data_IF_320444498113
#
_entry.id   IF_320444498113
#
_cell.length_a   1.000
_cell.length_b   1.000
_cell.length_c   1.000
_cell.angle_alpha   90.00
_cell.angle_beta   90.00
_cell.angle_gamma   90.00
#
_symmetry.space_group_name_H-M   'P 1'
#
loop_
_entity.id
_entity.type
_entity.pdbx_description
1 polymer ?
#
# COMPACT_ATOMS: atom_id res chain seq x y z
N UNK A 1 -59.54 3.15 -2.41
CA UNK A 1 -59.05 3.60 -3.96
C UNK A 1 -58.32 5.28 -3.47
N UNK A 2 -57.12 5.30 -3.44
CA UNK A 2 -56.47 6.68 -3.53
C UNK A 2 -55.34 6.35 -4.48
N UNK A 3 -55.35 6.78 -5.13
CA UNK A 3 -54.50 7.24 -6.56
C UNK A 3 -53.65 8.51 -6.58
N UNK A 4 -52.08 7.28 -6.19
CA UNK A 4 -50.49 8.62 -6.41
C UNK A 4 -50.69 9.05 -7.48
N UNK A 5 -50.16 9.96 -7.71
CA UNK A 5 -49.93 10.60 -8.93
C UNK A 5 -48.53 10.77 -9.37
N UNK A 6 -48.32 10.46 -10.66
CA UNK A 6 -46.60 10.23 -10.59
C UNK A 6 -45.96 11.72 -10.45
N UNK A 7 -44.58 11.08 -10.26
CA UNK A 7 -43.52 12.37 -9.80
C UNK A 7 -42.82 12.80 -10.76
N UNK A 8 -42.97 13.71 -11.29
CA UNK A 8 -42.73 14.67 -13.01
C UNK A 8 -41.12 15.12 -12.53
N UNK A 9 -39.91 14.48 -12.75
CA UNK A 9 -38.58 14.80 -12.96
C UNK A 9 -38.49 16.00 -13.90
N UNK A 10 -38.72 17.59 -13.71
CA UNK A 10 -38.11 18.54 -14.27
C UNK A 10 -36.63 18.17 -15.20
N UNK A 11 -36.37 18.66 -16.35
CA UNK A 11 -35.04 18.77 -16.39
C UNK A 11 -34.72 20.17 -16.27
N UNK A 12 -33.54 19.94 -15.51
CA UNK A 12 -32.89 21.11 -14.92
C UNK A 12 -31.77 21.47 -15.66
N UNK A 13 -31.69 22.56 -16.41
CA UNK A 13 -30.16 23.15 -17.35
C UNK A 13 -28.94 22.88 -16.82
N UNK A 14 -28.65 21.97 -17.38
CA UNK A 14 -27.18 22.23 -17.29
C UNK A 14 -26.31 23.35 -17.53
N UNK A 15 -26.46 23.78 -16.45
CA UNK A 15 -25.36 25.44 -16.50
C UNK A 15 -23.93 24.50 -16.22
N UNK A 16 -23.20 24.85 -17.46
CA UNK A 16 -21.98 24.68 -17.34
C UNK A 16 -21.12 25.88 -16.84
N UNK A 17 -20.69 25.31 -15.65
CA UNK A 17 -19.32 26.03 -14.97
C UNK A 17 -18.08 25.55 -15.12
N UNK A 18 -17.48 27.01 -15.92
CA UNK A 18 -16.23 27.02 -16.07
C UNK A 18 -15.32 26.39 -15.13
N UNK A 19 -13.95 25.51 -15.95
CA UNK A 19 -12.86 25.11 -15.59
C UNK A 19 -11.92 25.95 -14.70
N UNK A 20 -11.82 25.17 -13.31
CA UNK A 20 -10.53 26.14 -12.45
C UNK A 20 -10.91 25.81 -10.97
N UNK A 21 -11.63 25.16 -10.59
CA UNK A 21 -11.27 24.22 -8.63
C UNK A 21 -11.70 23.28 -9.23
N UNK A 22 -11.17 22.56 -8.44
CA UNK A 22 -10.70 20.82 -8.45
C UNK A 22 -11.02 21.52 -7.31
N UNK A 23 -12.58 20.64 -7.10
CA UNK A 23 -13.73 20.80 -6.24
C UNK A 23 -13.00 19.54 -5.26
N UNK A 24 -12.28 20.26 -3.76
CA UNK A 24 -11.88 19.68 -2.69
C UNK A 24 -13.20 19.49 -1.78
N UNK A 25 -12.94 17.94 -1.86
CA UNK A 25 -14.29 17.67 -1.09
C UNK A 25 -14.23 17.93 0.21
N UNK A 26 -15.80 17.95 0.94
CA UNK A 26 -15.68 18.52 2.32
C UNK A 26 -14.07 18.38 3.58
N UNK A 27 -13.45 17.79 3.28
CA UNK A 27 -12.29 16.99 4.33
C UNK A 27 -10.83 17.95 4.01
N UNK A 28 -11.37 19.01 2.69
CA UNK A 28 -9.81 19.53 2.04
C UNK A 28 -8.82 18.64 1.89
N UNK A 29 -9.23 17.58 1.45
CA UNK A 29 -7.78 16.38 0.54
C UNK A 29 -7.09 17.06 -0.07
N UNK A 30 -5.42 17.55 0.40
CA UNK A 30 -4.49 17.59 -0.73
C UNK A 30 -3.43 16.57 -0.80
N UNK A 31 -3.22 15.89 -0.33
CA UNK A 31 -2.10 14.60 -0.82
C UNK A 31 -2.59 13.15 -0.31
N UNK A 32 -2.70 12.34 -1.80
CA UNK A 32 -2.93 11.13 -1.75
C UNK A 32 -1.74 10.16 -1.78
N UNK A 33 -1.77 9.29 -1.01
CA UNK A 33 -1.02 8.19 -0.67
C UNK A 33 -1.84 7.18 -1.13
N UNK A 34 -0.76 5.81 -2.29
CA UNK A 34 -0.76 5.41 -2.81
C UNK A 34 -0.04 3.57 -2.20
N UNK A 35 -0.15 3.37 -1.23
CA UNK A 35 0.59 2.23 -0.32
C UNK A 35 0.42 0.82 -1.62
N UNK A 36 1.82 0.03 -2.30
CA UNK A 36 1.37 -0.86 -2.74
C UNK A 36 2.65 -1.74 -1.99
N UNK A 37 1.96 -2.96 -1.35
CA UNK A 37 3.26 -4.18 -1.13
C UNK A 37 3.49 -4.63 -2.36
N UNK A 38 4.95 -5.02 -2.09
CA UNK A 38 5.96 -5.50 -3.29
C UNK A 38 5.36 -6.76 -3.68
N UNK A 39 5.78 -6.86 -4.54
CA UNK A 39 4.72 -8.58 -5.65
C UNK A 39 4.91 -9.73 -5.10
N UNK A 40 5.33 -10.79 -5.36
CA UNK A 40 5.39 -12.03 -4.83
C UNK A 40 7.38 -12.03 -5.17
N UNK A 41 7.99 -12.47 -3.95
CA UNK A 41 8.98 -12.33 -4.06
C UNK A 41 9.97 -14.10 -3.77
N UNK A 42 10.65 -14.13 -4.11
CA UNK A 42 11.54 -15.77 -3.86
C UNK A 42 11.65 -15.60 -2.72
N UNK A 43 11.66 -17.22 -2.31
CA UNK A 43 12.01 -17.61 -0.99
C UNK A 43 13.60 -17.49 -1.13
N UNK A 44 14.19 -17.34 0.22
CA UNK A 44 15.71 -16.74 -0.02
C UNK A 44 16.03 -18.37 1.00
N UNK A 45 17.23 -18.79 1.31
CA UNK A 45 18.04 -19.99 1.78
C UNK A 45 18.25 -19.31 3.03
N UNK A 46 19.11 -19.55 3.76
CA UNK A 46 19.59 -19.80 5.22
C UNK A 46 21.04 -19.01 4.53
N UNK A 47 21.31 -18.11 4.96
CA UNK A 47 22.44 -17.24 4.76
C UNK A 47 22.50 -16.61 3.32
N UNK A 48 21.15 -16.50 2.73
CA UNK A 48 21.57 -15.60 1.95
C UNK A 48 20.65 -14.12 1.88
N UNK A 49 20.15 -13.58 3.18
CA UNK A 49 19.75 -12.62 3.55
C UNK A 49 18.42 -12.18 3.77
N UNK A 50 17.74 -11.41 4.21
CA UNK A 50 15.91 -11.46 4.00
C UNK A 50 15.57 -10.42 2.79
N UNK A 51 16.67 -10.52 1.58
CA UNK A 51 15.66 -9.58 0.49
C UNK A 51 16.03 -10.44 -0.92
N UNK A 52 15.35 -11.04 -1.10
CA UNK A 52 15.30 -11.41 -2.40
C UNK A 52 14.23 -11.02 -3.59
N UNK A 53 14.69 -10.91 -4.19
CA UNK A 53 14.25 -10.71 -6.03
C UNK A 53 12.80 -11.20 -5.99
N UNK A 54 12.23 -10.57 -6.69
CA UNK A 54 10.71 -11.40 -7.33
C UNK A 54 10.35 -12.76 -7.98
N UNK A 55 9.86 -13.64 -7.70
CA UNK A 55 9.15 -14.71 -8.69
C UNK A 55 9.22 -14.07 -9.90
N UNK A 56 9.05 -15.31 -10.56
CA UNK A 56 8.43 -15.00 -11.78
C UNK A 56 6.79 -14.60 -12.02
N UNK A 57 6.38 -14.92 -11.52
CA UNK A 57 4.64 -14.85 -10.84
C UNK A 57 4.66 -13.01 -10.03
N UNK A 58 5.59 -12.98 -9.59
CA UNK A 58 5.81 -11.59 -9.03
C UNK A 58 6.71 -10.38 -9.82
N UNK A 59 6.89 -11.06 -10.65
CA UNK A 59 7.72 -9.89 -12.00
C UNK A 59 5.98 -9.47 -12.43
N UNK A 60 5.31 -10.75 -13.18
CA UNK A 60 3.88 -10.52 -13.77
C UNK A 60 2.83 -9.75 -12.94
N UNK A 61 2.93 -10.21 -11.85
CA UNK A 61 2.02 -9.14 -10.71
C UNK A 61 2.59 -7.31 -11.05
N UNK A 62 4.11 -7.50 -10.74
CA UNK A 62 4.58 -6.09 -10.96
C UNK A 62 4.19 -5.32 -12.29
N UNK A 63 4.23 -6.03 -13.60
CA UNK A 63 3.82 -5.66 -14.68
C UNK A 63 2.27 -4.89 -14.70
N UNK A 64 1.58 -5.71 -13.83
CA UNK A 64 0.10 -4.83 -14.02
C UNK A 64 -0.21 -3.43 -13.28
N UNK A 65 0.82 -3.49 -12.58
CA UNK A 65 0.49 -2.00 -11.51
C UNK A 65 0.06 -0.85 -12.52
N UNK A 66 1.09 -0.71 -13.49
CA UNK A 66 0.81 0.66 -14.27
C UNK A 66 -0.73 0.98 -15.31
N UNK A 67 -0.69 -0.51 -15.46
CA UNK A 67 -2.67 -0.20 -15.81
C UNK A 67 -3.38 0.05 -14.84
N UNK A 68 -3.21 -0.57 -13.24
CA UNK A 68 -4.13 -0.48 -11.81
C UNK A 68 -3.96 0.89 -11.21
N UNK A 69 -2.46 1.47 -11.59
CA UNK A 69 -2.41 2.85 -11.23
C UNK A 69 -2.51 4.12 -12.30
N UNK A 70 -2.91 3.99 -13.70
CA UNK A 70 -3.24 4.95 -14.45
C UNK A 70 -4.45 5.87 -14.29
N UNK A 71 -5.33 5.49 -13.42
CA UNK A 71 -6.48 6.31 -12.77
C UNK A 71 -5.58 7.27 -12.30
N UNK A 72 -4.75 7.16 -11.46
CA UNK A 72 -3.99 8.35 -10.15
C UNK A 72 -2.89 9.11 -11.03
N UNK A 73 -3.43 10.13 -10.70
CA UNK A 73 -2.32 11.68 -11.33
C UNK A 73 -1.06 11.39 -10.50
N UNK A 74 -0.31 9.90 -10.44
CA UNK A 74 0.89 9.64 -9.87
C UNK A 74 2.24 11.13 -10.10
N UNK A 75 2.56 11.70 -9.13
CA UNK A 75 3.45 12.90 -9.38
C UNK A 75 4.99 12.09 -8.98
N UNK A 76 5.15 11.05 -7.67
CA UNK A 76 6.42 10.95 -7.33
C UNK A 76 6.31 9.42 -6.99
N UNK A 77 7.42 8.63 -7.48
CA UNK A 77 7.24 7.00 -6.98
C UNK A 77 8.45 6.98 -5.88
N UNK A 78 8.00 6.39 -4.62
CA UNK A 78 9.06 5.99 -3.79
C UNK A 78 9.22 4.84 -3.45
N UNK A 79 10.23 4.19 -3.04
CA UNK A 79 10.15 2.71 -2.49
C UNK A 79 10.95 2.74 -0.95
N UNK A 80 10.67 1.56 -0.56
CA UNK A 80 11.30 1.05 0.55
C UNK A 80 13.02 0.51 0.10
N UNK A 81 13.99 0.33 0.75
CA UNK A 81 15.34 0.46 0.26
C UNK A 81 15.49 -1.56 -0.61
N UNK A 82 14.81 -1.98 0.04
CA UNK A 82 14.34 -3.66 -0.64
C UNK A 82 13.97 -4.05 -1.67
N UNK A 83 15.39 -4.93 -2.31
CA UNK A 83 15.38 -5.05 -3.68
C UNK A 83 13.57 -5.29 -4.18
N UNK A 84 13.08 -6.50 -3.51
CA UNK A 84 11.52 -6.81 -4.42
C UNK A 84 10.79 -5.61 -4.09
N UNK A 85 10.67 -4.69 -3.33
CA UNK A 85 9.89 -3.26 -3.22
C UNK A 85 10.46 -2.35 -4.41
N UNK A 86 11.33 -2.19 -4.91
CA UNK A 86 11.81 -1.35 -5.76
C UNK A 86 11.65 -2.20 -7.38
N UNK A 87 12.00 -3.30 -7.28
CA UNK A 87 11.71 -4.29 -8.83
C UNK A 87 10.46 -3.84 -8.79
N UNK A 88 9.47 -4.13 -7.61
CA UNK A 88 7.74 -4.13 -8.17
C UNK A 88 7.70 -2.61 -8.75
N UNK A 89 8.45 -1.56 -8.32
CA UNK A 89 8.18 0.03 -8.39
C UNK A 89 8.46 -0.08 -10.37
N UNK A 90 9.54 -0.50 -10.50
CA UNK A 90 10.08 -0.36 -11.62
C UNK A 90 9.14 -0.06 -12.94
N UNK A 91 8.50 -1.21 -13.03
CA UNK A 91 7.27 -1.37 -14.24
C UNK A 91 6.62 -0.01 -14.30
N UNK A 92 5.98 0.48 -13.09
CA UNK A 92 5.48 1.97 -12.78
C UNK A 92 6.37 3.33 -13.27
N UNK A 93 7.68 2.96 -12.57
CA UNK A 93 8.76 4.10 -12.69
C UNK A 93 8.86 4.17 -14.71
N UNK A 94 9.28 2.98 -15.27
CA UNK A 94 9.63 2.89 -17.09
C UNK A 94 8.15 3.75 -17.26
N UNK A 95 7.01 2.97 -17.04
CA UNK A 95 5.96 3.80 -17.99
C UNK A 95 5.23 4.83 -17.45
N UNK A 96 5.81 5.91 -16.29
CA UNK A 96 5.27 7.37 -16.33
C UNK A 96 6.81 8.11 -16.29
N UNK A 97 7.61 7.60 -16.41
CA UNK A 97 9.27 8.30 -17.00
C UNK A 97 9.30 9.16 -15.78
N UNK A 98 8.99 8.30 -14.20
CA UNK A 98 9.32 8.63 -12.97
C UNK A 98 10.98 8.27 -12.17
N UNK A 99 11.63 8.56 -11.66
CA UNK A 99 12.80 8.15 -10.46
C UNK A 99 11.54 7.67 -9.30
N UNK A 100 12.76 6.64 -9.31
CA UNK A 100 12.46 5.81 -7.79
C UNK A 100 13.31 6.46 -6.16
N UNK A 101 12.63 7.57 -5.76
CA UNK A 101 12.77 7.82 -4.59
C UNK A 101 12.99 6.78 -3.48
N UNK A 102 14.20 7.01 -2.40
CA UNK A 102 14.44 5.10 -1.72
C UNK A 102 14.27 6.13 -0.52
N UNK A 103 13.31 5.39 0.48
CA UNK A 103 13.33 5.95 2.02
C UNK A 103 13.43 4.74 2.53
N UNK A 104 14.65 4.83 3.74
CA UNK A 104 15.44 3.68 4.43
C UNK A 104 14.34 3.44 5.24
N UNK A 105 13.76 4.63 6.19
CA UNK A 105 12.50 4.20 7.30
C UNK A 105 11.42 3.05 6.65
N UNK A 106 11.04 2.99 5.44
CA UNK A 106 9.95 2.52 5.05
C UNK A 106 10.37 0.90 4.75
N UNK A 107 11.38 0.66 5.45
CA UNK A 107 11.81 -0.89 4.79
C UNK A 107 10.89 -1.92 5.76
N UNK A 108 10.73 -3.17 5.76
CA UNK A 108 10.05 -3.75 6.42
C UNK A 108 10.70 -4.20 7.56
N UNK A 109 10.23 -5.19 8.73
CA UNK A 109 10.70 -5.75 9.83
C UNK A 109 12.17 -6.87 9.35
N UNK A 110 12.12 -7.11 8.34
CA UNK A 110 12.68 -8.30 8.69
C UNK A 110 14.03 -8.34 7.88
N UNK A 111 14.29 -6.59 7.54
CA UNK A 111 15.01 -5.85 6.65
C UNK A 111 16.44 -7.00 7.49
N UNK A 112 16.58 -7.29 8.59
CA UNK A 112 18.22 -7.63 9.41
C UNK A 112 17.94 -8.94 9.56
N UNK A 113 16.94 -9.19 8.79
CA UNK A 113 16.87 -11.22 9.03
C UNK A 113 18.16 -11.94 8.33
N UNK A 114 18.36 -13.11 8.98
CA UNK A 114 18.99 -13.98 8.41
C UNK A 114 18.76 -14.73 6.76
N UNK A 115 17.59 -14.63 6.97
CA UNK A 115 16.70 -15.06 5.41
C UNK A 115 15.21 -14.94 5.62
N UNK A 116 14.72 -14.75 4.87
CA UNK A 116 13.64 -13.97 4.19
C UNK A 116 12.61 -15.75 3.95
N UNK A 117 11.67 -15.81 4.66
CA UNK A 117 10.80 -16.71 4.12
C UNK A 117 9.15 -16.51 4.20
N UNK A 118 8.36 -16.51 3.04
CA UNK A 118 7.19 -16.09 2.51
C UNK A 118 6.00 -16.76 3.34
N UNK A 119 5.11 -15.39 4.15
CA UNK A 119 3.87 -15.51 4.74
C UNK A 119 3.56 -17.25 4.79
N UNK A 120 3.23 -18.01 3.59
CA UNK A 120 2.42 -18.80 2.92
C UNK A 120 3.55 -20.05 2.98
N UNK A 121 4.93 -20.24 3.80
CA UNK A 121 5.40 -21.27 4.19
C UNK A 121 5.91 -21.11 5.78
N UNK A 122 5.56 -19.96 6.43
CA UNK A 122 5.91 -20.04 7.68
C UNK A 122 5.37 -20.84 8.61
N UNK A 123 4.23 -21.82 7.90
CA UNK A 123 3.24 -22.73 8.55
C UNK A 123 4.21 -23.56 9.12
N UNK A 124 5.18 -24.23 8.51
CA UNK A 124 5.77 -25.19 8.30
C UNK A 124 7.03 -25.50 9.47
N UNK A 125 7.58 -24.05 9.03
CA UNK A 125 9.35 -24.34 10.27
C UNK A 125 8.85 -23.29 11.66
N UNK A 126 7.81 -22.71 11.99
CA UNK A 126 7.76 -22.03 12.80
C UNK A 126 6.34 -21.47 13.00
N UNK A 127 5.62 -22.60 13.72
CA UNK A 127 4.04 -22.56 14.09
C UNK A 127 3.99 -21.57 15.16
N UNK A 128 4.53 -21.40 16.11
CA UNK A 128 4.55 -20.55 16.98
C UNK A 128 4.79 -19.14 16.88
N UNK A 129 5.66 -19.10 15.69
CA UNK A 129 5.68 -17.43 15.20
C UNK A 129 4.40 -17.17 14.21
N UNK A 130 4.06 -18.04 13.59
CA UNK A 130 3.01 -18.31 12.79
C UNK A 130 1.72 -17.58 13.73
N UNK A 131 1.46 -18.41 14.65
CA UNK A 131 0.51 -18.30 15.75
C UNK A 131 0.67 -16.72 16.42
N UNK A 132 1.42 -16.52 16.29
CA UNK A 132 1.44 -15.06 16.93
C UNK A 132 1.32 -13.56 15.59
N UNK A 133 1.87 -13.86 14.01
CA UNK A 133 1.05 -13.03 13.37
C UNK A 133 -0.44 -13.41 12.77
N UNK A 134 -0.91 -14.61 13.59
CA UNK A 134 -2.44 -14.57 13.47
C UNK A 134 -2.49 -13.74 14.17
N UNK A 135 -2.23 -13.97 15.51
CA UNK A 135 -2.79 -13.18 16.66
C UNK A 135 -2.47 -11.70 16.32
N UNK A 136 -2.19 -11.33 15.22
CA UNK A 136 -2.29 -9.63 14.64
C UNK A 136 -1.12 -8.94 15.39
N UNK A 137 -0.12 -10.03 15.78
CA UNK A 137 1.60 -9.50 16.28
C UNK A 137 2.74 -9.52 15.70
N UNK A 138 3.53 -8.69 15.24
CA UNK A 138 4.50 -8.70 14.54
C UNK A 138 5.68 -9.80 15.00
N UNK A 139 6.32 -10.37 14.61
CA UNK A 139 7.69 -11.44 15.57
C UNK A 139 8.06 -11.25 16.26
N UNK A 140 8.35 -12.31 17.41
CA UNK A 140 9.30 -11.95 18.77
C UNK A 140 9.96 -11.05 18.64
N UNK A 141 10.97 -11.67 17.89
CA UNK A 141 12.24 -10.72 18.33
C UNK A 141 12.14 -8.95 17.67
N UNK A 142 11.29 -8.51 17.18
CA UNK A 142 10.75 -7.37 16.79
C UNK A 142 10.41 -6.78 17.61
N UNK A 143 11.06 -4.98 18.31
CA UNK A 143 10.29 -4.21 18.34
C UNK A 143 9.35 -3.22 18.14
N UNK A 144 8.34 -3.58 18.42
CA UNK A 144 6.69 -3.16 17.65
C UNK A 144 6.86 -1.74 17.94
N UNK A 145 7.09 -0.95 19.08
CA UNK A 145 6.84 0.37 19.20
C UNK A 145 8.23 1.27 18.30
N UNK A 146 9.27 0.58 18.15
CA UNK A 146 10.57 1.16 17.07
C UNK A 146 10.50 0.64 16.24
N UNK A 147 9.78 0.15 15.26
CA UNK A 147 9.13 -0.14 14.12
C UNK A 147 8.29 0.92 13.92
N UNK A 148 6.82 0.93 15.02
CA UNK A 148 6.02 2.03 14.47
C UNK A 148 6.39 3.25 14.21
N UNK A 149 7.20 3.41 15.66
CA UNK A 149 8.03 4.83 15.44
C UNK A 149 9.00 5.33 14.47
N UNK A 150 9.71 4.15 14.07
CA UNK A 150 10.41 4.63 12.78
C UNK A 150 9.66 4.79 11.29
N UNK A 151 8.33 3.91 10.58
CA UNK A 151 7.49 4.33 9.80
C UNK A 151 7.24 5.18 9.81
N UNK A 152 6.13 5.77 10.60
CA UNK A 152 5.22 6.84 10.84
C UNK A 152 6.43 8.04 10.98
N UNK A 153 7.71 8.31 11.24
CA UNK A 153 8.54 9.48 10.90
C UNK A 153 8.91 9.41 9.52
N UNK A 154 9.13 8.15 8.91
CA UNK A 154 9.25 8.21 7.23
C UNK A 154 7.99 8.43 6.81
N UNK A 155 7.11 8.45 7.10
CA UNK A 155 5.85 8.97 6.09
C UNK A 155 5.44 10.57 6.38
N UNK A 156 5.62 10.78 8.34
CA UNK A 156 5.31 12.28 8.29
C UNK A 156 6.53 13.21 7.11
N UNK A 157 7.60 12.50 7.53
CA UNK A 157 8.55 13.46 6.55
C UNK A 157 8.46 13.38 4.88
N UNK A 158 8.20 12.53 4.53
CA UNK A 158 7.77 12.50 3.24
C UNK A 158 6.66 12.45 2.55
N UNK A 159 5.45 13.11 3.60
CA UNK A 159 4.10 14.43 3.48
C UNK A 159 5.02 15.87 3.59
N UNK A 160 5.83 15.41 4.78
CA UNK A 160 5.98 17.37 4.64
C UNK A 160 7.05 17.77 3.60
N UNK A 161 7.68 16.84 2.81
CA UNK A 161 8.56 17.39 1.74
C UNK A 161 7.94 17.33 0.23
N UNK A 162 6.53 16.85 0.30
CA UNK A 162 5.49 16.94 -0.71
C UNK A 162 4.54 18.34 -1.03
N UNK A 163 4.40 18.48 -2.51
CA UNK A 163 3.76 19.27 -2.84
C UNK A 163 2.27 18.83 -2.62
N UNK A 164 1.53 19.91 -2.00
CA UNK A 164 0.08 19.94 -1.44
C UNK A 164 -1.50 18.70 -2.51
N UNK A 165 -0.65 18.94 -3.72
CA UNK A 165 -1.71 18.20 -4.71
C UNK A 165 -0.70 16.74 -5.05
N UNK A 166 0.08 16.60 -4.24
CA UNK A 166 1.34 15.18 -4.76
C UNK A 166 0.27 14.06 -4.79
N UNK A 167 0.31 13.10 -5.71
CA UNK A 167 -0.24 11.53 -5.74
C UNK A 167 1.33 10.38 -5.37
N UNK A 168 1.30 9.94 -4.13
CA UNK A 168 2.81 9.39 -4.08
C UNK A 168 2.67 7.74 -4.12
N UNK A 169 2.87 7.42 -5.49
CA UNK A 169 2.86 6.18 -5.17
C UNK A 169 4.05 5.66 -4.02
N UNK A 170 3.83 4.34 -2.97
CA UNK A 170 4.88 4.10 -2.05
C UNK A 170 4.66 2.59 -2.18
N UNK A 171 5.72 1.81 -2.53
CA UNK A 171 6.10 0.67 -2.63
C UNK A 171 6.96 0.22 -1.37
N UNK A 172 5.92 -0.74 -0.55
CA UNK A 172 6.43 -0.95 0.67
C UNK A 172 5.66 -2.43 1.13
N UNK A 173 5.90 -2.90 2.31
CA UNK A 173 5.71 -4.23 2.79
C UNK A 173 4.18 -4.17 3.60
N UNK A 174 3.98 -5.77 4.12
CA UNK A 174 2.62 -5.40 4.49
C UNK A 174 2.48 -5.49 6.19
N UNK A 175 3.77 -5.37 6.54
CA UNK A 175 3.95 -5.11 7.99
C UNK A 175 3.98 -3.45 8.07
N UNK A 176 4.50 -2.70 7.21
CA UNK A 176 4.44 -1.06 7.22
C UNK A 176 3.25 -0.76 6.76
N UNK A 177 2.68 -1.02 5.73
CA UNK A 177 1.32 -0.53 5.32
C UNK A 177 -0.01 -0.91 6.81
N UNK A 178 0.24 -2.04 7.75
CA UNK A 178 -0.34 -2.96 8.89
C UNK A 178 -0.25 -1.65 9.57
N UNK A 179 1.02 -1.50 9.84
CA UNK A 179 1.50 -0.11 11.21
C UNK A 179 1.07 1.06 11.10
N UNK A 180 1.10 1.00 9.48
CA UNK A 180 0.19 2.36 9.40
C UNK A 180 -1.33 2.97 9.62
N UNK A 181 -1.99 1.42 9.07
CA UNK A 181 -3.08 1.36 9.36
C UNK A 181 -3.53 1.39 10.92
N UNK A 182 -2.85 0.77 11.50
CA UNK A 182 -3.06 0.51 13.52
C UNK A 182 -3.34 1.88 13.87
N UNK A 183 -1.81 2.47 13.52
CA UNK A 183 -1.49 3.83 13.97
C UNK A 183 -2.73 5.01 13.69
N UNK A 184 -3.28 4.77 12.22
CA UNK A 184 -4.98 5.74 11.74
C UNK A 184 -5.49 5.44 12.40
N UNK A 185 -6.00 4.35 12.39
CA UNK A 185 -7.34 3.37 12.85
C UNK A 185 -7.54 3.35 14.16
N UNK A 186 -6.19 3.08 14.69
CA UNK A 186 -6.18 2.83 16.58
C UNK A 186 -6.61 1.50 16.87
N UNK A 187 -6.17 0.87 15.97
CA UNK A 187 -6.46 -1.20 16.11
C UNK A 187 -5.88 -1.25 17.53
N UNK A 188 -6.54 -2.58 18.09
CA UNK A 188 -5.60 -3.52 19.07
C UNK A 188 -4.51 -4.00 18.88
N UNK A 189 -4.48 -4.55 17.04
CA UNK A 189 -3.39 -5.30 16.65
C UNK A 189 -2.71 -4.58 15.77
N UNK A 190 -1.45 -4.79 15.67
CA UNK A 190 -0.87 -4.33 14.75
C UNK A 190 -1.38 -5.01 12.80
N UNK A 191 -0.95 -6.26 12.85
CA UNK A 191 -1.77 -6.87 11.80
C UNK A 191 -2.63 -6.96 12.06
N UNK A 192 -3.66 -5.82 11.26
CA UNK A 192 -4.73 -6.04 11.35
C UNK A 192 -5.83 -6.13 10.21
N UNK A 193 -4.90 -6.40 8.74
CA UNK A 193 -5.84 -6.72 7.66
C UNK A 193 -4.34 -7.26 7.10
N UNK A 194 -5.07 -8.38 6.14
CA UNK A 194 -4.49 -9.15 5.14
C UNK A 194 -4.30 -8.12 3.64
N UNK A 195 -2.99 -7.89 3.90
CA UNK A 195 -2.61 -6.82 2.71
C UNK A 195 -1.70 -7.89 1.51
N UNK A 196 -2.32 -8.13 0.46
CA UNK A 196 -1.87 -9.02 -0.58
C UNK A 196 -0.74 -8.27 -1.74
N UNK A 197 -0.06 -9.46 -2.32
CA UNK A 197 1.30 -8.93 -3.03
C UNK A 197 0.66 -8.51 -4.05
N UNK A 198 1.25 -6.87 -4.70
CA UNK A 198 1.31 -6.51 -5.34
C UNK A 198 -0.69 -5.23 -5.00
N UNK A 199 -0.95 -5.58 -3.61
CA UNK A 199 -2.44 -5.27 -3.35
C UNK A 199 -2.17 -3.55 -2.92
N UNK A 200 -3.02 -2.90 -3.50
CA UNK A 200 -3.05 -1.17 -3.24
C UNK A 200 -3.90 -0.70 -2.23
N UNK A 201 -3.92 -0.29 -1.28
CA UNK A 201 -3.95 0.05 -0.19
C UNK A 201 -3.79 2.21 -0.02
N UNK A 202 -5.17 2.85 -0.45
CA UNK A 202 -5.22 4.60 -0.55
C UNK A 202 -5.46 4.79 0.55
N UNK A 203 -4.48 6.22 1.28
CA UNK A 203 -4.93 6.84 1.95
C UNK A 203 -4.62 8.23 1.38
N UNK A 204 -5.75 9.30 2.05
CA UNK A 204 -5.82 10.71 1.70
C UNK A 204 -5.59 11.71 3.10
N UNK A 205 -4.63 12.74 2.80
CA UNK A 205 -4.31 13.69 3.79
C UNK A 205 -5.23 14.87 3.69
N UNK A 206 -5.61 15.01 4.63
CA UNK A 206 -6.12 16.62 4.81
C UNK A 206 -4.43 18.17 4.81
N UNK A 207 -5.09 18.89 4.80
CA UNK A 207 -3.98 19.95 4.96
C UNK A 207 -3.41 20.31 6.39
N UNK A 208 -4.10 19.61 7.56
CA UNK A 208 -3.31 20.03 8.92
C UNK A 208 -2.57 18.64 8.79
N UNK A 209 -2.61 17.72 7.85
CA UNK A 209 -1.64 16.44 8.14
C UNK A 209 -2.39 15.38 8.78
N UNK A 210 -3.52 15.55 8.56
CA UNK A 210 -4.50 14.29 9.22
C UNK A 210 -4.80 13.08 7.91
N UNK A 211 -4.41 11.53 8.28
CA UNK A 211 -4.66 10.77 7.57
C UNK A 211 -5.91 9.86 7.47
N UNK A 212 -6.50 9.58 6.55
CA UNK A 212 -8.14 9.24 6.14
C UNK A 212 -7.47 7.52 5.11
N UNK A 213 -8.32 6.43 5.62
CA UNK A 213 -8.17 5.57 5.15
C UNK A 213 -9.26 5.22 4.07
N UNK A 214 -9.05 5.62 2.52
CA UNK A 214 -10.08 5.40 1.79
C UNK A 214 -10.31 4.18 0.91
N UNK A 215 -9.25 3.01 0.93
CA UNK A 215 -9.52 1.64 0.08
C UNK A 215 -8.33 1.41 1.16
N UNK A 216 -8.25 -0.21 1.26
CA UNK A 216 -7.40 -1.21 1.73
C UNK A 216 -7.25 -2.75 0.46
N UNK A 217 -6.11 -2.97 0.36
CA UNK A 217 -5.76 -4.43 -0.28
C UNK A 217 -6.77 -4.17 -1.59
N UNK A 218 -6.76 -3.10 -2.58
CA UNK A 218 -7.37 -3.50 -3.77
C UNK A 218 -6.13 -4.40 -4.78
N UNK A 219 -6.91 -5.57 -5.25
CA UNK A 219 -6.18 -6.79 -5.71
C UNK A 219 -6.91 -6.90 -7.30
N UNK A 220 -8.04 -6.28 -7.42
CA UNK A 220 -8.66 -6.54 -9.00
C UNK A 220 -7.67 -6.97 -10.02
N UNK A 221 -6.86 -6.07 -10.14
CA UNK A 221 -5.50 -6.20 -11.31
C UNK A 221 -4.92 -7.44 -11.09
N UNK A 222 -4.10 -8.21 -9.88
CA UNK A 222 -3.78 -9.12 -10.19
C UNK A 222 -4.50 -10.15 -9.19
N UNK A 223 -5.65 -10.73 -9.08
CA UNK A 223 -6.34 -11.35 -8.51
C UNK A 223 -5.78 -12.96 -8.83
N UNK A 224 -5.78 -13.14 -10.10
CA UNK A 224 -6.16 -14.26 -10.77
C UNK A 224 -4.15 -14.86 -10.86
N UNK A 225 -3.57 -14.17 -9.98
CA UNK A 225 -2.07 -13.79 -9.89
C UNK A 225 -1.94 -14.51 -8.02
N UNK A 226 -2.20 -13.90 -7.40
CA UNK A 226 -2.51 -14.18 -6.14
C UNK A 226 -2.58 -15.72 -5.94
N UNK A 227 -1.31 -16.20 -4.69
CA UNK A 227 -1.04 -17.75 -4.54
C UNK A 227 -2.34 -17.99 -3.87
N UNK A 228 -3.04 -17.09 -2.88
CA UNK A 228 -4.55 -18.01 -2.40
C UNK A 228 -5.74 -18.17 -3.55
N UNK A 229 -5.19 -17.54 -4.69
CA UNK A 229 -6.20 -18.25 -5.62
C UNK A 229 -5.90 -19.05 -7.02
N UNK A 230 -4.41 -19.67 -6.52
CA UNK A 230 -4.21 -20.44 -7.76
C UNK A 230 -4.13 -21.73 -7.10
N UNK A 231 -5.41 -22.49 -6.68
CA UNK A 231 -5.47 -23.40 -5.78
C UNK A 231 -6.32 -24.58 -7.14
#
# INVERSE_FOLDING_TARGET
MTGGAPIRLERGEVVAHRTGECAHGPYGVTVQLLLIRHALPLRSEPGQGSDPDLSEEGIEQAKRLPEALARFPVTRLVSSPQVRSIQTAQPVADALGLTIEVEERLAEYDRDMAHYIPIEQIAAEFPEELARLAQGHLPSSVDENAFLARINAGIRDLMASGDHEDTIALFTHGGVINGLLHTILGTERILCVNVDYAGVTRLLSSREGNLYVAAVNGTEHVWDLLPRNQR
#
